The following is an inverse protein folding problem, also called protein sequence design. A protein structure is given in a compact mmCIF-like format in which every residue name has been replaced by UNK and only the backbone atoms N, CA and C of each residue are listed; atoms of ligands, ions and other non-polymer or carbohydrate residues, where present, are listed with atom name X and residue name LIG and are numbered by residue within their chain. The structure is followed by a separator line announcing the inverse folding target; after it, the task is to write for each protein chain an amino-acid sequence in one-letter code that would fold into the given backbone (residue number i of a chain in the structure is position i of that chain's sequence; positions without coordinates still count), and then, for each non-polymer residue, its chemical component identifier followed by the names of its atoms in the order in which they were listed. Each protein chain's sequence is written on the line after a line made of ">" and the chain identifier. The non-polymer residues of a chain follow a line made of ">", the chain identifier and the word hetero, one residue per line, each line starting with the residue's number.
data_IF_876626521823
#
_entry.id   IF_876626521823
#
_cell.length_a   1.000
_cell.length_b   1.000
_cell.length_c   1.000
_cell.angle_alpha   90.00
_cell.angle_beta   90.00
_cell.angle_gamma   90.00
#
_symmetry.space_group_name_H-M   'P 1'
#
loop_
_entity.id
_entity.type
_entity.pdbx_description
1 polymer ?
#
# COMPACT_ATOMS: atom_id res chain seq x y z
N UNK A 1 9.34 -7.21 -17.30
CA UNK A 1 8.72 -5.74 -17.45
C UNK A 1 9.98 -4.38 -16.63
N UNK A 2 10.56 -4.29 -15.65
CA UNK A 2 11.01 -3.92 -15.21
C UNK A 2 10.29 -2.31 -14.22
N UNK A 3 9.05 -2.76 -14.23
CA UNK A 3 8.07 -1.74 -13.55
C UNK A 3 7.96 -2.37 -11.92
N UNK A 4 8.14 -1.33 -11.03
CA UNK A 4 8.33 -1.72 -9.81
C UNK A 4 6.87 -0.75 -9.04
N UNK A 5 5.86 -1.70 -8.35
CA UNK A 5 4.82 -1.23 -7.69
C UNK A 5 5.18 0.13 -6.72
N UNK A 6 6.11 -0.42 -5.76
CA UNK A 6 6.33 0.37 -4.58
C UNK A 6 4.93 0.61 -3.44
N UNK A 7 4.12 0.06 -3.78
CA UNK A 7 2.94 0.24 -2.38
C UNK A 7 2.07 -1.33 -2.92
N UNK A 8 2.96 -2.20 -2.71
CA UNK A 8 2.27 -3.68 -2.68
C UNK A 8 1.68 -3.29 -1.20
N UNK A 9 -0.32 -3.85 -1.42
CA UNK A 9 -0.62 -3.86 0.21
C UNK A 9 -2.24 -4.36 -0.54
N UNK A 10 -3.25 -5.07 0.44
CA UNK A 10 -4.36 -5.29 0.63
C UNK A 10 -5.41 -4.40 -0.09
N UNK A 11 -5.55 -3.33 0.36
CA UNK A 11 -6.21 -2.05 -0.51
C UNK A 11 -5.88 -1.84 -2.11
N UNK A 12 -4.66 -2.56 -2.53
CA UNK A 12 -4.15 -1.86 -3.76
C UNK A 12 -4.69 -3.69 -4.77
N UNK A 13 -4.97 -4.37 -4.00
CA UNK A 13 -5.06 -5.88 -4.56
C UNK A 13 -6.60 -6.02 -4.70
N UNK A 14 -6.90 -6.29 -5.81
CA UNK A 14 -8.58 -6.72 -6.26
C UNK A 14 -8.58 -8.10 -6.59
N UNK A 15 -9.50 -8.88 -6.16
CA UNK A 15 -9.62 -10.65 -6.17
C UNK A 15 -11.03 -10.14 -7.00
N UNK A 16 -11.24 -10.96 -7.87
CA UNK A 16 -12.51 -10.64 -8.81
C UNK A 16 -13.24 -11.83 -8.65
N UNK A 17 -14.89 -12.01 -9.03
CA UNK A 17 -15.15 -13.30 -8.57
C UNK A 17 -15.27 -14.35 -8.99
N UNK A 18 -14.36 -14.71 -10.73
CA UNK A 18 -13.82 -15.70 -11.16
C UNK A 18 -12.05 -16.30 -10.43
N UNK A 19 -12.12 -15.20 -9.47
CA UNK A 19 -10.53 -15.45 -8.95
C UNK A 19 -9.78 -14.96 -9.08
N UNK A 20 -9.43 -13.94 -10.37
CA UNK A 20 -8.70 -13.49 -10.90
C UNK A 20 -8.23 -12.33 -10.10
N UNK A 21 -6.90 -12.34 -10.36
CA UNK A 21 -6.23 -11.25 -8.88
C UNK A 21 -5.89 -9.81 -9.88
N UNK A 22 -6.40 -8.38 -9.80
CA UNK A 22 -5.58 -7.22 -10.12
C UNK A 22 -5.11 -6.54 -9.27
N UNK A 23 -3.54 -5.87 -9.35
CA UNK A 23 -3.06 -4.37 -9.01
C UNK A 23 -3.51 -3.68 -9.43
N UNK A 24 -3.81 -2.88 -8.95
CA UNK A 24 -4.23 -1.25 -8.87
C UNK A 24 -3.25 0.12 -8.23
N UNK A 25 -3.22 1.00 -8.40
CA UNK A 25 -2.38 2.16 -8.12
C UNK A 25 -0.89 2.12 -8.09
N UNK A 26 -0.38 1.46 -9.31
CA UNK A 26 0.87 1.30 -9.18
C UNK A 26 0.93 2.73 -9.29
N UNK A 27 2.62 3.05 -8.30
CA UNK A 27 2.62 4.04 -7.44
C UNK A 27 3.42 5.03 -8.34
N UNK A 28 2.50 5.51 -9.21
CA UNK A 28 2.67 6.88 -10.32
C UNK A 28 3.07 7.90 -9.63
N UNK A 29 2.16 8.33 -8.08
CA UNK A 29 2.32 9.40 -7.49
C UNK A 29 3.83 9.56 -6.28
N UNK A 30 4.05 8.46 -6.15
CA UNK A 30 5.42 8.41 -5.56
C UNK A 30 6.99 8.20 -6.27
N UNK A 31 6.77 9.14 -7.86
CA UNK A 31 7.95 8.90 -8.63
C UNK A 31 9.41 10.45 -7.86
N UNK A 32 9.13 10.51 -6.48
CA UNK A 32 9.99 10.66 -5.59
C UNK A 32 9.97 9.55 -4.73
N UNK A 33 10.20 8.53 -4.98
CA UNK A 33 10.39 7.35 -3.66
C UNK A 33 11.16 7.49 -3.11
N UNK A 34 10.96 8.42 -2.37
CA UNK A 34 11.48 8.46 -0.66
C UNK A 34 10.37 8.27 0.36
N UNK A 35 10.32 7.49 1.07
CA UNK A 35 9.69 6.89 2.55
C UNK A 35 10.58 8.11 2.98
N UNK A 36 9.54 9.42 3.29
CA UNK A 36 10.86 10.71 4.28
C UNK A 36 10.44 10.15 5.51
N UNK A 37 11.34 9.04 5.66
CA UNK A 37 11.45 9.83 7.27
C UNK A 37 11.22 11.07 7.39
N UNK A 38 11.08 11.52 7.90
CA UNK A 38 11.13 13.16 7.59
C UNK A 38 12.06 13.18 8.95
N UNK A 39 12.72 14.55 9.07
CA UNK A 39 13.83 14.94 10.12
C UNK A 39 12.94 15.04 11.14
N UNK A 40 11.70 14.77 11.57
CA UNK A 40 10.69 14.96 12.46
C UNK A 40 9.95 13.29 12.95
N UNK A 41 10.55 12.51 12.09
CA UNK A 41 10.39 10.83 12.84
C UNK A 41 9.33 10.56 12.32
N UNK A 42 8.20 11.08 11.43
CA UNK A 42 7.11 10.81 10.80
C UNK A 42 7.56 9.57 9.57
N UNK A 43 6.60 8.84 9.17
CA UNK A 43 6.78 7.63 8.06
C UNK A 43 5.48 7.99 7.83
N UNK A 44 5.59 8.93 6.39
CA UNK A 44 4.54 9.19 5.25
C UNK A 44 4.17 8.15 4.69
N UNK A 45 3.06 7.63 5.18
CA UNK A 45 2.55 6.18 5.06
C UNK A 45 2.23 5.29 5.55
N UNK A 46 1.99 3.98 4.96
CA UNK A 46 1.44 2.60 5.82
C UNK A 46 2.69 1.87 5.75
N UNK A 47 3.27 1.76 7.00
CA UNK A 47 4.58 1.07 7.27
C UNK A 47 4.09 -0.40 7.44
N UNK A 48 3.16 -0.82 7.53
CA UNK A 48 2.86 -1.92 7.34
C UNK A 48 2.95 -3.27 6.90
N UNK A 49 3.42 -2.77 5.09
CA UNK A 49 3.89 -3.73 4.04
C UNK A 49 5.52 -3.12 3.77
N UNK A 50 6.13 -2.50 4.44
CA UNK A 50 7.18 -1.55 3.83
C UNK A 50 8.24 -2.53 3.96
N UNK A 51 9.22 -2.56 2.75
CA UNK A 51 10.10 -3.46 2.93
C UNK A 51 11.32 -3.11 4.23
N UNK A 52 12.40 -3.71 4.39
CA UNK A 52 13.57 -3.27 5.56
C UNK A 52 14.36 -2.23 4.63
N UNK A 53 14.54 -2.33 3.42
CA UNK A 53 15.33 -1.46 2.82
C UNK A 53 14.90 -0.40 2.59
N UNK A 54 13.41 0.08 2.50
CA UNK A 54 13.05 1.25 2.09
C UNK A 54 12.55 1.99 3.50
N UNK A 55 12.74 0.86 4.61
CA UNK A 55 12.44 1.57 5.89
C UNK A 55 13.96 2.09 6.49
N UNK A 56 15.13 1.85 5.89
CA UNK A 56 16.41 2.46 5.52
C UNK A 56 16.25 3.92 4.74
N UNK A 57 15.50 3.79 4.04
CA UNK A 57 15.59 5.08 2.70
C UNK A 57 16.23 4.98 1.70
N UNK A 58 16.92 3.58 1.34
CA UNK A 58 16.87 3.28 -0.25
C UNK A 58 15.56 3.18 -0.83
N UNK A 59 16.56 3.31 -2.36
CA UNK A 59 15.48 3.44 -3.94
C UNK A 59 14.72 1.91 -3.87
N UNK A 60 13.52 1.68 -3.90
CA UNK A 60 12.14 0.37 -4.12
C UNK A 60 12.87 -0.30 -5.29
N UNK A 61 12.93 -1.36 -5.30
CA UNK A 61 12.97 -2.76 -6.25
C UNK A 61 11.80 -3.17 -6.18
N UNK A 62 11.90 -4.19 -7.40
CA UNK A 62 10.93 -5.09 -7.53
C UNK A 62 10.99 -6.45 -6.68
N UNK A 63 12.00 -6.32 -6.00
CA UNK A 63 12.48 -7.33 -5.26
C UNK A 63 11.43 -6.87 -3.43
N UNK A 64 11.64 -5.59 -3.31
CA UNK A 64 11.29 -4.94 -2.08
C UNK A 64 9.63 -5.26 -2.38
N UNK A 65 8.88 -5.81 -3.79
CA UNK A 65 7.45 -5.44 -4.33
C UNK A 65 7.36 -7.29 -3.72
N UNK A 66 8.34 -7.99 -3.67
CA UNK A 66 8.11 -9.30 -3.65
C UNK A 66 8.20 -9.50 -1.65
N UNK A 67 9.27 -8.56 -0.80
CA UNK A 67 8.83 -8.69 0.43
C UNK A 67 7.27 -7.94 0.71
N UNK A 68 6.90 -7.52 0.15
CA UNK A 68 5.67 -6.70 0.40
C UNK A 68 4.58 -7.58 0.26
N UNK A 69 4.60 -8.41 -0.50
CA UNK A 69 3.64 -9.98 -1.03
C UNK A 69 4.40 -10.76 0.40
N UNK A 70 4.94 -10.96 0.82
CA UNK A 70 5.54 -11.40 1.70
C UNK A 70 4.66 -11.52 3.06
N UNK A 71 4.78 -10.09 3.28
CA UNK A 71 3.61 -9.68 4.51
C UNK A 71 2.19 -10.01 4.55
N UNK A 72 1.54 -9.62 2.98
CA UNK A 72 0.44 -9.93 2.69
C UNK A 72 -0.10 -11.75 2.80
N UNK A 73 0.88 -12.52 2.68
CA UNK A 73 0.90 -13.84 2.49
C UNK A 73 0.93 -13.98 3.91
N UNK A 74 1.95 -13.60 4.53
CA UNK A 74 2.03 -14.00 6.09
C UNK A 74 0.63 -13.46 6.59
N UNK A 75 0.06 -12.66 6.91
CA UNK A 75 -1.15 -11.84 7.43
C UNK A 75 -2.49 -13.19 6.82
N UNK A 76 -2.65 -13.23 5.58
CA UNK A 76 -3.34 -14.23 5.09
C UNK A 76 -2.93 -15.30 5.56
N UNK A 77 -1.97 -15.97 5.96
CA UNK A 77 -1.77 -17.45 6.43
C UNK A 77 -2.21 -17.59 8.24
N UNK A 78 -1.86 -16.05 8.44
CA UNK A 78 -1.83 -16.24 10.18
C UNK A 78 -2.44 -15.59 11.07
N UNK A 79 -3.57 -14.82 9.97
CA UNK A 79 -4.41 -13.94 9.99
C UNK A 79 -4.22 -12.71 11.29
N UNK A 80 -2.81 -12.42 11.07
CA UNK A 80 -2.48 -11.50 11.70
C UNK A 80 -0.80 -10.71 10.92
N UNK A 81 -0.45 -9.64 10.94
CA UNK A 81 0.71 -9.11 10.43
C UNK A 81 2.08 -9.84 10.53
N UNK A 82 3.05 -9.78 10.37
CA UNK A 82 4.32 -10.42 11.34
C UNK A 82 4.98 -9.55 12.08
N UNK A 83 4.47 -8.08 11.52
CA UNK A 83 4.81 -6.68 12.38
C UNK A 83 3.80 -5.93 12.72
N UNK A 84 3.54 -5.48 13.71
CA UNK A 84 2.96 -4.62 14.65
C UNK A 84 3.76 -3.40 15.34
N UNK A 85 3.33 -2.82 15.94
CA UNK A 85 3.69 -1.41 16.90
C UNK A 85 2.44 -0.23 17.23
N UNK A 86 2.79 0.33 18.01
CA UNK A 86 2.08 1.56 18.51
C UNK A 86 1.66 2.71 17.07
N UNK A 87 3.33 3.08 16.64
CA UNK A 87 3.44 4.11 16.10
C UNK A 87 4.01 3.34 14.53
N UNK A 88 3.89 4.23 13.33
CA UNK A 88 4.03 4.04 12.05
C UNK A 88 5.79 3.35 11.92
N UNK A 89 6.67 4.45 12.84
CA UNK A 89 8.19 4.05 13.78
C UNK A 89 8.29 2.72 13.98
N UNK A 90 7.91 2.74 14.78
CA UNK A 90 7.84 1.14 15.54
C UNK A 90 7.31 -0.11 14.13
N UNK A 91 6.88 0.16 13.79
CA UNK A 91 6.26 -1.01 12.39
C UNK A 91 7.43 -1.09 12.00
N UNK A 92 7.94 0.55 11.61
CA UNK A 92 8.83 -0.08 10.29
C UNK A 92 10.02 -0.81 10.99
N UNK A 93 10.67 -0.18 12.74
CA UNK A 93 11.56 -0.52 12.93
C UNK A 93 11.47 -1.85 13.54
N UNK A 94 10.56 -2.91 13.33
CA UNK A 94 10.05 -4.04 13.28
C UNK A 94 10.32 -4.57 12.18
N UNK A 95 10.67 -3.89 11.09
CA UNK A 95 10.92 -4.73 9.52
C UNK A 95 12.15 -4.97 9.69
N UNK A 96 12.76 -3.67 9.72
CA UNK A 96 14.49 -3.89 10.07
C UNK A 96 15.19 -4.48 10.64
N UNK A 97 14.37 -4.57 11.98
CA UNK A 97 15.64 -5.36 13.09
C UNK A 97 15.05 -6.74 13.54
N UNK A 98 13.35 -6.58 13.78
CA UNK A 98 12.69 -7.76 14.29
C UNK A 98 12.65 -9.36 13.93
N UNK A 99 13.36 -10.46 14.20
CA UNK A 99 13.27 -11.63 13.38
C UNK A 99 11.43 -11.61 13.25
N UNK A 100 11.47 -12.50 11.70
CA UNK A 100 9.30 -12.59 11.05
C UNK A 100 9.03 -13.46 12.05
N UNK A 101 7.95 -13.58 12.84
CA UNK A 101 7.71 -14.82 14.13
C UNK A 101 7.49 -16.11 13.22
N UNK A 102 7.24 -16.97 13.89
CA UNK A 102 6.93 -18.25 12.97
C UNK A 102 5.22 -18.15 12.85
N UNK A 103 5.39 -18.97 11.61
CA UNK A 103 3.72 -19.17 11.40
C UNK A 103 3.37 -20.25 12.46
N UNK A 104 1.87 -19.97 12.51
CA UNK A 104 1.33 -21.11 13.11
C UNK A 104 1.44 -22.16 12.59
N UNK A 105 1.26 -23.71 13.61
CA UNK A 105 2.00 -24.98 12.71
C UNK A 105 0.51 -25.28 12.23
N UNK A 106 -0.77 -24.61 11.69
CA UNK A 106 -2.00 -25.04 11.00
C UNK A 106 -1.34 -24.73 9.61
N UNK A 107 -0.25 -23.66 9.55
CA UNK A 107 0.03 -23.11 7.93
C UNK A 107 0.84 -24.69 7.49
N UNK A 108 0.37 -25.14 6.27
CA UNK A 108 1.46 -26.01 5.61
C UNK A 108 3.13 -25.40 5.51
N UNK A 109 3.64 -26.70 5.77
CA UNK A 109 5.32 -25.94 6.13
C UNK A 109 5.76 -25.84 4.52
N UNK A 110 5.53 -25.89 3.29
CA UNK A 110 5.62 -25.48 2.01
C UNK A 110 5.24 -24.33 1.98
N UNK A 111 4.19 -23.61 2.01
CA UNK A 111 3.73 -22.38 2.27
C UNK A 111 4.16 -21.72 3.12
N UNK A 112 4.65 -21.68 4.10
CA UNK A 112 5.30 -21.67 5.55
C UNK A 112 6.89 -20.98 5.17
N UNK A 113 7.41 -21.92 4.38
CA UNK A 113 8.90 -21.62 3.72
C UNK A 113 8.65 -20.86 2.47
N UNK A 114 7.57 -20.87 1.60
CA UNK A 114 7.96 -19.64 0.45
C UNK A 114 7.66 -18.19 1.16
N UNK A 115 6.79 -18.18 2.53
CA UNK A 115 6.45 -16.88 2.76
C UNK A 115 7.47 -16.26 3.71
N UNK A 116 8.46 -17.13 3.97
CA UNK A 116 9.55 -17.01 5.17
C UNK A 116 10.49 -16.52 4.30
N UNK A 117 10.71 -17.23 3.46
CA UNK A 117 11.60 -16.71 2.15
C UNK A 117 11.59 -15.37 1.74
N UNK A 118 10.13 -15.29 0.87
CA UNK A 118 9.79 -14.07 0.51
C UNK A 118 10.08 -12.98 1.77
N UNK A 119 9.95 -13.60 2.89
CA UNK A 119 10.26 -12.19 4.02
C UNK A 119 12.12 -11.80 4.68
N UNK A 120 12.45 -12.53 3.90
CA UNK A 120 14.27 -12.46 4.29
C UNK A 120 14.57 -11.30 4.41
N UNK A 121 14.75 -10.44 5.17
CA UNK A 121 15.67 -9.13 5.46
C UNK A 121 16.54 -8.54 4.57
N UNK A 122 17.50 -9.35 4.25
CA UNK A 122 18.39 -8.85 3.14
C UNK A 122 17.89 -9.11 1.85
N UNK A 123 17.65 -8.20 0.68
CA UNK A 123 16.91 -7.84 -0.26
C UNK A 123 17.94 -9.36 -1.68
N UNK A 124 19.34 -9.50 -1.35
CA UNK A 124 19.95 -10.85 -2.14
C UNK A 124 19.76 -12.34 -1.43
N UNK A 125 18.56 -12.79 -0.51
CA UNK A 125 18.61 -13.85 -0.24
C UNK A 125 16.83 -14.25 -0.49
N UNK A 126 16.18 -12.96 -1.01
CA UNK A 126 14.87 -13.37 -1.55
C UNK A 126 14.66 -13.86 -2.80
N UNK A 127 13.55 -14.85 -3.26
CA UNK A 127 13.72 -14.75 -4.63
C UNK A 127 14.02 -13.51 -5.93
N UNK A 128 15.23 -14.06 -6.61
CA UNK A 128 15.60 -12.92 -7.74
C UNK A 128 14.88 -12.21 -8.18
N UNK A 129 13.46 -12.66 -8.07
CA UNK A 129 12.63 -11.84 -9.33
C UNK A 129 11.69 -12.55 -9.14
N UNK A 130 10.54 -11.90 -9.73
CA UNK A 130 8.55 -12.19 -9.57
C UNK A 130 8.22 -13.66 -10.18
N UNK A 131 8.93 -14.01 -11.59
CA UNK A 131 9.55 -15.35 -12.28
C UNK A 131 9.52 -16.39 -11.41
N UNK A 132 10.86 -16.03 -10.42
CA UNK A 132 11.80 -17.45 -9.34
C UNK A 132 10.27 -17.12 -8.21
N UNK A 133 9.77 -16.40 -7.60
CA UNK A 133 8.50 -16.49 -6.48
C UNK A 133 7.17 -16.99 -7.14
N UNK A 134 6.99 -17.18 -8.36
CA UNK A 134 5.85 -17.74 -9.13
C UNK A 134 6.27 -19.40 -9.63
N UNK A 135 7.66 -19.93 -9.10
CA UNK A 135 8.14 -20.76 -9.63
C UNK A 135 7.69 -21.73 -8.13
N UNK A 136 8.31 -20.87 -7.15
CA UNK A 136 8.29 -21.74 -5.64
C UNK A 136 6.93 -21.73 -5.03
N UNK A 137 5.92 -20.44 -5.36
CA UNK A 137 4.88 -20.53 -4.99
C UNK A 137 4.04 -21.90 -5.77
N UNK A 138 3.93 -21.86 -6.90
CA UNK A 138 3.74 -23.03 -8.09
C UNK A 138 4.27 -24.46 -7.44
N UNK A 139 5.54 -24.71 -6.56
CA UNK A 139 6.01 -25.41 -6.18
C UNK A 139 5.34 -26.36 -4.92
N UNK A 140 5.35 -25.16 -3.93
CA UNK A 140 4.76 -25.42 -3.15
C UNK A 140 3.13 -25.88 -2.85
N UNK A 141 2.53 -25.20 -3.93
CA UNK A 141 1.21 -25.45 -4.17
C UNK A 141 0.79 -27.00 -4.62
N UNK A 142 1.91 -27.59 -5.41
CA UNK A 142 1.70 -29.05 -6.04
C UNK A 142 2.21 -29.94 -4.88
N UNK A 143 3.36 -29.58 -3.85
CA UNK A 143 3.70 -30.76 -2.72
C UNK A 143 2.37 -30.30 -2.12
N UNK A 144 1.28 -29.37 -1.63
CA UNK A 144 -0.17 -30.03 -1.28
C UNK A 144 -0.98 -30.25 -1.90
N UNK A 145 -0.97 -30.23 -3.32
CA UNK A 145 -2.24 -30.58 -3.71
C UNK A 145 -2.99 -29.74 -4.61
N UNK A 146 -2.59 -28.61 -4.19
CA UNK A 146 -3.50 -27.16 -4.33
C UNK A 146 -3.48 -27.26 -5.77
N UNK A 147 -4.47 -26.53 -6.43
CA UNK A 147 -4.54 -25.67 -7.81
C UNK A 147 -4.16 -24.37 -7.53
N UNK A 148 -3.13 -23.68 -8.62
CA UNK A 148 -3.19 -22.39 -8.97
C UNK A 148 -3.70 -22.07 -9.71
N UNK A 149 -4.86 -22.42 -10.22
CA UNK A 149 -5.59 -21.91 -10.94
C UNK A 149 -6.78 -20.81 -10.34
N UNK A 150 -6.99 -19.73 -10.99
CA UNK A 150 -8.00 -19.33 -10.63
C UNK A 150 -9.42 -19.52 -10.52
N UNK A 151 -10.10 -19.82 -9.53
CA UNK A 151 -11.27 -20.49 -8.97
C UNK A 151 -12.48 -19.17 -8.98
N UNK A 152 -13.64 -19.45 -9.17
CA UNK A 152 -14.95 -18.61 -8.59
C UNK A 152 -14.82 -18.88 -6.87
N UNK A 153 -15.15 -17.49 -6.78
CA UNK A 153 -14.79 -17.50 -5.25
C UNK A 153 -16.08 -17.61 -4.42
N UNK A 154 -16.53 -18.38 -3.56
CA UNK A 154 -17.52 -18.03 -2.90
C UNK A 154 -18.08 -16.97 -2.36
N UNK A 155 -17.97 -15.81 -3.39
CA UNK A 155 -18.68 -14.26 -2.25
C UNK A 155 -19.61 -14.69 -1.88
N UNK A 156 -19.90 -13.92 -0.65
CA UNK A 156 -20.96 -13.79 0.62
C UNK A 156 -22.21 -13.16 -0.35
N UNK A 157 -22.87 -13.66 -0.20
CA UNK A 157 -24.47 -13.00 -1.04
C UNK A 157 -24.03 -11.50 -0.26
N UNK A 158 -24.34 -10.94 -0.94
CA UNK A 158 -24.34 -9.06 -0.90
C UNK A 158 -25.33 -8.89 -0.31
N UNK A 159 -24.52 -8.78 1.07
CA UNK A 159 -25.87 -7.84 2.22
C UNK A 159 -26.90 -7.19 1.32
N UNK A 160 -28.40 -7.63 1.24
CA UNK A 160 -28.65 -5.91 0.03
C UNK A 160 -27.98 -4.86 0.70
N UNK A 161 -27.74 -4.29 0.05
CA UNK A 161 -27.39 -2.79 0.18
C UNK A 161 -28.71 -2.20 0.64
N UNK A 162 -28.99 -2.09 1.85
CA UNK A 162 -29.99 -0.91 2.27
C UNK A 162 -30.31 0.37 1.15
N UNK A 163 -31.38 -0.30 0.59
CA UNK A 163 -32.12 0.70 -1.02
C UNK A 163 -31.71 2.09 -0.30
N UNK A 164 -30.68 2.72 -0.89
CA UNK A 164 -30.24 3.97 -0.75
C UNK A 164 -31.62 4.72 -1.04
N UNK A 165 -32.44 5.48 -0.24
CA UNK A 165 -33.61 5.86 -0.21
C UNK A 165 -32.65 7.43 -0.51
N UNK A 166 -33.42 7.43 -1.92
CA UNK A 166 -32.87 8.61 -2.69
C UNK A 166 -33.80 9.80 -2.39
N UNK A 167 -32.98 10.60 -1.65
CA UNK A 167 -33.42 11.86 -1.09
C UNK A 167 -33.57 12.77 -2.56
N UNK A 168 -34.63 13.29 -3.11
CA UNK A 168 -34.72 13.88 -4.10
C UNK A 168 -34.41 15.36 -3.64
N UNK A 169 -32.91 14.66 -5.04
CA UNK A 169 -32.17 16.35 -5.12
C UNK A 169 -32.62 17.65 -5.02
N UNK A 170 -32.90 18.27 -4.26
CA UNK A 170 -33.03 19.46 -4.37
C UNK A 170 -32.61 20.25 -5.33
N UNK A 171 -33.28 20.87 -6.15
CA UNK A 171 -32.37 21.89 -7.31
C UNK A 171 -31.84 22.90 -6.60
N UNK A 172 -30.60 22.69 -6.82
CA UNK A 172 -29.65 23.99 -6.09
C UNK A 172 -30.05 24.68 -6.44
N UNK A 173 -30.58 25.66 -5.65
CA UNK A 173 -30.52 27.69 -5.98
C UNK A 173 -29.35 27.86 -6.53
N UNK A 174 -29.23 28.78 -7.31
CA UNK A 174 -27.96 29.24 -7.88
C UNK A 174 -27.53 30.64 -6.64
N UNK A 175 -26.67 30.73 -6.00
CA UNK A 175 -25.81 31.48 -5.36
C UNK A 175 -25.43 32.48 -5.88
N UNK A 176 -26.16 33.66 -5.69
CA UNK A 176 -25.94 34.97 -6.72
C UNK A 176 -24.63 35.23 -5.33
N UNK A 177 -23.33 35.33 -5.71
CA UNK A 177 -22.46 36.11 -4.66
C UNK A 177 -22.66 37.56 -5.15
N UNK A 178 -23.14 38.32 -3.79
CA UNK A 178 -22.98 40.07 -3.88
C UNK A 178 -21.43 40.31 -4.77
N UNK A 179 -22.17 41.21 -5.97
CA UNK A 179 -20.98 41.65 -6.10
C UNK A 179 -20.67 42.83 -5.55
N UNK A 180 -19.12 43.11 -4.77
CA UNK A 180 -18.99 44.19 -3.76
C UNK A 180 -18.05 44.88 -4.52
N UNK A 181 -18.82 46.26 -5.39
CA UNK A 181 -17.86 47.19 -5.62
C UNK A 181 -16.79 47.56 -5.06
N UNK A 182 -15.63 47.24 -5.69
CA UNK A 182 -14.17 47.90 -5.01
C UNK A 182 -14.38 49.01 -5.20
N UNK A 183 -14.72 50.19 -4.65
CA UNK A 183 -14.62 51.61 -4.47
C UNK A 183 -13.02 51.53 -4.49
N UNK A 184 -12.22 52.30 -5.70
CA UNK A 184 -11.08 52.80 -5.96
C UNK A 184 -10.45 53.95 -5.12
N UNK A 185 -9.96 53.43 -3.99
CA UNK A 185 -9.54 54.04 -2.09
C UNK A 185 -8.03 55.19 -3.79
N UNK A 186 -8.60 56.31 -3.50
CA UNK A 186 -7.67 57.40 -4.14
C UNK A 186 -6.74 57.74 -3.32
N UNK A 187 -5.43 57.29 -3.32
CA UNK A 187 -3.90 57.64 -2.57
C UNK A 187 -3.91 59.62 -1.99
N UNK A 188 -3.76 60.01 -1.19
CA UNK A 188 -3.73 61.23 -0.68
C UNK A 188 -2.32 61.96 -1.74
N UNK A 189 -2.25 63.14 -1.68
CA UNK A 189 -1.05 63.81 -3.08
C UNK A 189 -0.02 64.13 -2.26
N UNK A 190 0.14 63.74 -1.03
CA UNK A 190 1.18 64.23 -0.29
C UNK A 190 2.40 63.05 -0.93
N UNK A 191 2.51 62.47 -1.34
CA UNK A 191 3.91 61.59 -1.33
C UNK A 191 4.42 61.73 -2.54
N UNK A 192 4.60 62.73 -3.17
CA UNK A 192 5.03 63.04 -4.90
C UNK A 192 6.10 64.17 -4.53
N UNK A 193 6.79 64.23 -3.15
CA UNK A 193 7.75 65.07 -3.63
C UNK A 193 9.15 64.48 -3.22
N UNK A 194 10.08 64.96 -4.51
CA UNK A 194 11.40 64.11 -4.45
C UNK A 194 12.17 64.91 -3.21
N UNK A 195 13.31 63.96 -2.49
CA UNK A 195 14.22 64.68 -1.62
C UNK A 195 15.42 65.49 -2.27
N UNK A 196 15.35 67.03 -1.53
CA UNK A 196 16.42 67.73 -1.89
C UNK A 196 17.81 67.20 -1.57
#
# INVERSE_FOLDING_TARGET
>A
AGVVHRDIKPANIIVRPDGMVKLTDFGISRAKGQVNLTAAGMVMGTAQYLPPEQAMGEVATPIGDLYALGVIAYEAAAGRRPFTGETQVDIAFAHVNDPVPPLPDFVPEPLADVILHLLEKDPAKRPESGSAAVREIASAAKAMGVSVTPRPLPLPKAAQRPEEVRTPVQPSVPIVAPVRHLTRRTLPDEMLQPPS
#
